data_IF_960238210580
#
_entry.id   IF_960238210580
#
_cell.length_a   1.000
_cell.length_b   1.000
_cell.length_c   1.000
_cell.angle_alpha   90.00
_cell.angle_beta   90.00
_cell.angle_gamma   90.00
#
_symmetry.space_group_name_H-M   'P 1'
#
loop_
_entity.id
_entity.type
_entity.pdbx_description
1 polymer ?
#
# COMPACT_ATOMS: atom_id res chain seq x y z
N UNK A 1 28.31 53.82 16.24
CA UNK A 1 27.13 52.52 16.65
C UNK A 1 27.67 51.23 16.42
N UNK A 2 28.48 50.91 15.51
CA UNK A 2 28.59 49.61 14.59
C UNK A 2 29.63 49.28 15.34
N UNK A 3 30.83 49.73 15.96
CA UNK A 3 32.33 48.80 16.45
C UNK A 3 31.81 48.02 18.09
N UNK A 4 31.43 48.74 18.65
CA UNK A 4 30.71 48.01 20.04
C UNK A 4 29.64 46.88 20.12
N UNK A 5 29.08 47.07 18.92
CA UNK A 5 27.85 46.21 18.40
C UNK A 5 28.65 44.65 18.13
N UNK A 6 29.45 45.21 16.73
CA UNK A 6 30.08 44.10 16.34
C UNK A 6 31.00 43.41 17.67
N UNK A 7 31.51 43.69 18.07
CA UNK A 7 32.41 42.82 19.15
C UNK A 7 31.32 42.16 20.01
N UNK A 8 30.71 42.87 20.54
CA UNK A 8 29.61 42.19 21.19
C UNK A 8 28.93 41.00 20.51
N UNK A 9 28.38 41.04 19.31
CA UNK A 9 28.18 39.31 18.76
C UNK A 9 29.58 38.75 18.76
N UNK A 10 30.57 39.03 18.15
CA UNK A 10 31.47 38.02 17.89
C UNK A 10 31.82 37.39 18.96
N UNK A 11 32.34 38.29 20.24
CA UNK A 11 32.14 37.50 22.10
C UNK A 11 31.00 36.47 21.62
N UNK A 12 29.99 36.70 21.58
CA UNK A 12 28.64 35.72 22.41
C UNK A 12 28.91 34.63 21.06
N UNK A 13 29.27 35.00 19.29
CA UNK A 13 29.40 34.04 18.59
C UNK A 13 30.53 32.87 19.25
N UNK A 14 31.37 33.72 19.31
CA UNK A 14 33.34 32.82 19.86
C UNK A 14 32.94 31.90 21.43
N UNK A 15 32.14 32.15 22.30
CA UNK A 15 31.65 31.29 23.58
C UNK A 15 30.76 30.58 23.06
N UNK A 16 29.68 30.24 22.13
CA UNK A 16 28.91 29.19 21.80
C UNK A 16 29.43 28.50 21.02
N UNK A 17 29.96 29.02 19.82
CA UNK A 17 30.66 28.08 18.72
C UNK A 17 31.90 27.16 19.74
N UNK A 18 32.66 27.86 20.77
CA UNK A 18 33.53 26.96 22.05
C UNK A 18 32.77 25.66 22.48
N UNK A 19 31.32 25.81 22.89
CA UNK A 19 30.78 25.23 23.71
C UNK A 19 29.90 23.86 22.56
N UNK A 20 29.58 24.12 21.05
CA UNK A 20 28.89 23.83 19.90
C UNK A 20 30.30 22.95 19.27
N UNK A 21 31.30 23.01 19.77
CA UNK A 21 31.87 22.28 18.85
C UNK A 21 33.04 21.01 20.38
N UNK A 22 32.82 20.95 21.65
CA UNK A 22 33.09 20.66 22.45
C UNK A 22 32.88 18.98 22.22
N UNK A 23 33.84 18.39 22.14
CA UNK A 23 33.31 17.01 22.45
C UNK A 23 32.84 16.60 23.94
N UNK A 24 32.06 15.82 23.88
CA UNK A 24 31.29 15.65 25.52
C UNK A 24 32.24 14.32 26.10
N UNK A 25 32.59 13.23 25.07
CA UNK A 25 33.38 12.23 25.31
C UNK A 25 34.69 12.66 26.31
N UNK A 26 35.35 13.71 26.24
CA UNK A 26 36.67 14.36 26.49
C UNK A 26 36.86 14.24 27.63
N UNK A 27 35.35 14.39 28.48
CA UNK A 27 35.29 14.48 30.52
C UNK A 27 35.91 13.10 30.88
N UNK A 28 35.38 12.10 30.11
CA UNK A 28 35.07 10.74 30.60
C UNK A 28 36.66 10.30 31.38
N UNK A 29 37.57 10.37 31.31
CA UNK A 29 38.86 10.21 31.90
C UNK A 29 39.16 9.19 32.25
N UNK A 30 38.72 8.37 31.78
CA UNK A 30 38.89 6.95 32.78
C UNK A 30 40.72 6.49 32.42
N UNK A 31 41.25 5.99 31.80
CA UNK A 31 42.50 6.41 31.55
C UNK A 31 43.37 7.21 32.59
N UNK A 32 43.14 8.41 33.13
CA UNK A 32 44.00 9.20 33.57
C UNK A 32 43.45 9.00 35.49
N UNK A 33 41.90 8.43 35.91
CA UNK A 33 41.28 8.80 36.96
C UNK A 33 41.01 7.37 37.64
N UNK A 34 41.20 6.38 36.48
CA UNK A 34 40.53 5.09 37.56
C UNK A 34 39.09 4.81 37.31
N UNK A 35 38.69 3.61 37.75
CA UNK A 35 36.66 3.28 37.73
C UNK A 35 36.46 4.55 38.34
N UNK A 36 37.19 4.59 39.86
CA UNK A 36 36.17 4.94 40.97
C UNK A 36 36.13 6.86 41.05
N UNK A 37 37.38 7.67 40.07
CA UNK A 37 36.97 9.07 40.30
C UNK A 37 36.82 9.65 38.64
N UNK A 38 36.82 8.68 37.76
CA UNK A 38 36.32 9.24 36.13
C UNK A 38 34.93 10.08 36.37
N UNK A 39 34.53 10.61 35.16
CA UNK A 39 33.60 11.65 34.83
C UNK A 39 32.81 10.80 33.51
N UNK A 40 32.70 9.12 33.68
CA UNK A 40 31.92 9.22 32.47
C UNK A 40 30.49 8.75 32.72
N UNK A 41 30.11 8.80 34.04
CA UNK A 41 28.52 9.60 34.35
C UNK A 41 28.19 11.13 33.95
N UNK A 42 29.13 11.98 34.10
CA UNK A 42 29.02 13.18 33.71
C UNK A 42 28.58 13.09 31.68
N UNK A 43 28.73 12.39 31.36
CA UNK A 43 29.12 12.36 29.80
C UNK A 43 27.37 12.66 29.15
N UNK A 44 26.41 11.92 29.98
CA UNK A 44 25.00 11.61 29.32
C UNK A 44 24.69 13.34 29.65
N UNK A 45 24.57 13.81 30.77
CA UNK A 45 24.20 14.75 30.89
C UNK A 45 24.71 16.34 30.42
N UNK A 46 26.21 16.17 30.51
CA UNK A 46 26.77 17.04 29.69
C UNK A 46 26.19 17.39 28.13
N UNK A 47 26.26 16.25 27.56
CA UNK A 47 25.82 16.12 26.02
C UNK A 47 24.37 16.25 25.52
N UNK A 48 23.52 16.21 27.04
CA UNK A 48 21.98 16.59 26.77
C UNK A 48 21.58 18.37 26.79
N UNK A 49 22.89 18.96 27.79
CA UNK A 49 22.99 20.15 27.72
C UNK A 49 23.77 20.79 27.12
N UNK A 50 24.68 20.62 26.05
CA UNK A 50 25.52 20.58 24.82
C UNK A 50 24.35 20.77 23.46
N UNK A 51 23.12 19.60 23.75
CA UNK A 51 22.10 19.86 22.49
C UNK A 51 21.36 20.65 22.52
N UNK A 52 20.95 21.55 23.58
CA UNK A 52 20.52 23.03 23.22
C UNK A 52 21.11 23.69 23.17
N UNK A 53 22.70 23.96 23.22
CA UNK A 53 23.51 24.55 22.89
C UNK A 53 23.64 24.85 21.16
N UNK A 54 23.49 23.40 20.49
CA UNK A 54 23.22 23.24 19.48
C UNK A 54 22.01 23.74 18.11
N UNK A 55 21.37 23.85 19.07
CA UNK A 55 19.83 24.43 18.37
C UNK A 55 19.87 26.00 18.27
N UNK A 56 20.70 26.82 19.03
CA UNK A 56 20.63 28.21 18.93
C UNK A 56 22.25 28.48 17.57
N UNK A 57 21.62 28.65 16.50
CA UNK A 57 22.65 29.24 15.48
C UNK A 57 23.39 30.45 15.16
N UNK A 58 24.51 30.14 15.55
CA UNK A 58 25.24 31.49 15.63
C UNK A 58 25.00 32.53 14.84
N UNK A 59 24.69 32.49 13.83
CA UNK A 59 24.06 33.77 12.65
C UNK A 59 23.02 34.15 12.95
N UNK A 60 22.43 33.36 13.60
CA UNK A 60 21.00 34.66 14.48
C UNK A 60 21.15 35.74 15.47
N UNK A 61 22.87 35.61 15.76
CA UNK A 61 22.88 36.10 17.07
C UNK A 61 23.11 37.85 16.64
N UNK A 62 23.58 38.36 15.82
CA UNK A 62 23.24 39.48 14.82
C UNK A 62 21.98 40.28 14.76
N UNK A 63 21.21 39.42 14.33
CA UNK A 63 19.81 39.84 14.37
C UNK A 63 19.13 39.82 16.21
N UNK A 64 19.84 39.84 17.46
CA UNK A 64 18.97 39.67 18.62
C UNK A 64 19.45 41.16 19.16
N UNK A 65 18.73 41.16 20.39
CA UNK A 65 18.87 42.08 21.25
C UNK A 65 20.60 41.66 21.68
N UNK A 66 21.78 43.57 22.08
CA UNK A 66 22.33 42.66 22.66
C UNK A 66 22.10 41.99 24.43
N UNK A 67 21.68 42.30 25.04
CA UNK A 67 20.97 41.28 26.24
C UNK A 67 20.63 40.43 26.20
N UNK A 68 20.29 39.55 25.00
CA UNK A 68 20.37 37.87 24.52
C UNK A 68 21.52 37.60 24.33
N UNK A 69 22.52 38.55 23.19
CA UNK A 69 23.27 37.90 23.14
C UNK A 69 24.78 37.90 24.25
N UNK A 70 24.66 38.57 25.44
CA UNK A 70 24.70 38.44 26.54
C UNK A 70 24.57 37.40 27.40
N UNK A 71 22.88 36.96 27.21
CA UNK A 71 22.83 35.86 28.56
C UNK A 71 23.40 34.59 27.50
N UNK A 72 23.20 34.46 26.35
CA UNK A 72 23.98 32.86 25.39
C UNK A 72 25.46 32.88 25.99
N UNK A 73 26.16 34.36 25.88
CA UNK A 73 27.14 34.25 26.30
C UNK A 73 27.72 33.53 27.55
N UNK A 74 26.94 33.98 28.72
CA UNK A 74 27.09 33.70 30.17
C UNK A 74 26.87 32.55 30.18
N UNK A 75 25.74 31.62 29.36
CA UNK A 75 25.39 30.52 29.71
C UNK A 75 26.39 29.73 29.11
N UNK A 76 26.87 29.99 28.28
CA UNK A 76 28.23 29.30 27.40
C UNK A 76 29.19 29.14 28.20
N UNK A 77 29.64 30.59 28.78
CA UNK A 77 30.90 30.60 29.39
C UNK A 77 30.69 29.95 31.15
N UNK A 78 29.64 29.87 31.51
CA UNK A 78 29.07 29.04 32.62
C UNK A 78 29.20 27.82 32.45
N UNK A 79 28.73 26.65 31.54
CA UNK A 79 28.37 25.55 30.96
C UNK A 79 30.52 25.55 30.76
N UNK A 80 30.94 26.20 30.27
CA UNK A 80 32.56 26.23 29.74
C UNK A 80 33.93 26.08 31.35
N UNK A 81 33.06 27.10 32.03
CA UNK A 81 33.75 26.87 33.27
C UNK A 81 33.45 25.20 34.02
N UNK A 82 32.36 24.70 34.34
CA UNK A 82 31.95 23.63 34.51
C UNK A 82 33.21 22.34 33.85
N UNK A 83 32.94 22.29 32.64
CA UNK A 83 33.96 21.59 31.83
C UNK A 83 35.34 21.87 32.03
N UNK A 84 35.84 23.19 32.32
CA UNK A 84 37.24 23.43 32.61
C UNK A 84 37.77 22.57 34.36
N UNK A 85 36.29 22.82 34.94
CA UNK A 85 36.95 22.37 36.66
C UNK A 85 36.81 20.49 36.55
N UNK A 86 36.15 20.10 35.80
CA UNK A 86 36.20 18.82 35.26
C UNK A 86 37.51 18.14 34.39
N UNK A 87 38.02 18.72 33.12
CA UNK A 87 39.29 18.68 32.75
C UNK A 87 40.37 19.05 33.54
N UNK A 88 40.47 19.65 34.68
CA UNK A 88 41.35 20.09 35.51
C UNK A 88 41.27 19.81 37.05
N UNK A 89 40.67 18.56 37.00
CA UNK A 89 40.24 17.27 38.14
C UNK A 89 41.63 17.03 38.61
N UNK A 90 42.20 16.86 39.73
CA UNK A 90 42.76 15.91 40.17
C UNK A 90 42.98 15.19 41.57
N UNK A 91 43.46 13.72 41.40
CA UNK A 91 42.73 12.70 42.23
C UNK A 91 43.78 13.10 43.98
N UNK A 92 44.93 13.91 43.36
CA UNK A 92 45.16 14.79 44.73
C UNK A 92 45.04 15.59 45.99
N UNK A 93 43.76 16.05 45.62
CA UNK A 93 42.70 17.06 46.53
C UNK A 93 42.02 16.44 46.97
N UNK A 94 41.77 17.32 47.95
CA UNK A 94 41.53 16.95 49.22
C UNK A 94 39.87 16.51 48.61
N UNK A 95 39.31 15.58 49.28
CA UNK A 95 38.07 14.94 49.22
C UNK A 95 37.60 14.64 47.53
N UNK A 96 38.24 14.28 47.10
CA UNK A 96 38.52 14.04 45.18
C UNK A 96 37.00 13.15 45.09
N UNK A 97 36.36 12.10 45.95
CA UNK A 97 35.61 11.95 45.30
C UNK A 97 33.82 12.94 45.14
N UNK A 98 34.30 13.26 46.52
CA UNK A 98 32.86 14.73 46.93
C UNK A 98 33.22 15.21 45.51
N UNK A 99 34.15 15.66 45.53
CA UNK A 99 33.97 17.05 45.01
C UNK A 99 33.91 16.34 42.99
N UNK A 100 34.46 15.22 42.59
CA UNK A 100 33.74 14.65 41.62
C UNK A 100 32.56 14.69 41.71
N UNK A 101 32.14 13.69 42.66
CA UNK A 101 30.37 13.95 42.49
C UNK A 101 29.75 15.37 42.64
N UNK A 102 30.04 16.17 43.46
CA UNK A 102 29.64 17.42 42.83
C UNK A 102 29.36 18.12 41.79
N UNK A 103 30.65 18.12 40.92
CA UNK A 103 30.55 18.74 39.66
C UNK A 103 29.66 17.63 38.18
N UNK A 104 29.60 16.48 38.55
CA UNK A 104 28.53 15.57 38.12
C UNK A 104 27.18 16.28 38.14
N UNK A 105 26.95 16.07 39.54
CA UNK A 105 25.87 17.12 39.83
C UNK A 105 25.31 18.46 39.79
N UNK A 106 25.93 19.18 39.07
CA UNK A 106 26.19 20.31 38.46
C UNK A 106 25.87 20.20 37.09
N UNK A 107 26.16 19.42 36.49
CA UNK A 107 26.00 19.16 35.04
C UNK A 107 24.60 18.36 34.97
N UNK A 108 24.20 17.85 35.90
CA UNK A 108 22.29 17.50 35.99
C UNK A 108 21.83 17.78 36.40
N UNK A 109 22.00 18.89 37.40
CA UNK A 109 21.04 19.76 37.36
C UNK A 109 21.05 21.14 37.30
N UNK A 110 22.03 21.38 36.31
CA UNK A 110 22.01 22.41 35.59
C UNK A 110 21.28 22.70 34.35
N UNK A 111 20.80 21.50 33.69
CA UNK A 111 19.93 21.17 32.64
C UNK A 111 18.43 22.16 32.34
N UNK A 112 17.99 22.22 33.62
CA UNK A 112 16.88 22.60 33.21
C UNK A 112 16.89 24.32 33.35
N UNK A 113 17.76 24.87 34.46
CA UNK A 113 18.49 26.26 34.48
C UNK A 113 18.83 26.60 32.69
N UNK A 114 19.55 25.92 32.15
CA UNK A 114 20.07 26.27 30.90
C UNK A 114 18.60 26.31 30.37
N UNK A 115 18.18 24.87 29.74
CA UNK A 115 16.86 25.32 28.95
C UNK A 115 16.12 26.55 28.81
N UNK A 116 15.76 27.00 30.42
CA UNK A 116 14.85 27.54 30.50
C UNK A 116 15.17 29.14 29.69
N UNK A 117 16.84 29.47 30.39
CA UNK A 117 18.01 30.68 29.77
C UNK A 117 17.55 30.67 28.04
N UNK A 118 17.81 29.90 27.88
CA UNK A 118 18.17 29.39 26.18
C UNK A 118 16.69 28.83 24.77
N UNK A 119 15.98 28.75 25.83
CA UNK A 119 14.49 28.06 25.03
C UNK A 119 13.84 29.51 23.77
N UNK A 120 14.19 30.44 24.58
CA UNK A 120 13.55 31.89 24.00
C UNK A 120 14.18 32.12 22.80
N UNK A 121 15.91 31.46 22.64
CA UNK A 121 17.22 31.95 21.93
C UNK A 121 17.27 30.65 20.55
N UNK A 122 16.92 29.89 21.22
CA UNK A 122 16.27 28.39 20.60
C UNK A 122 15.24 28.65 19.09
N UNK A 123 13.80 29.70 20.16
CA UNK A 123 12.79 29.04 19.18
C UNK A 123 12.96 30.55 18.10
N UNK A 124 14.26 31.45 18.45
CA UNK A 124 13.84 32.41 17.62
C UNK A 124 14.95 32.17 16.59
N UNK A 125 15.91 31.00 16.89
CA UNK A 125 16.76 30.40 15.94
C UNK A 125 16.22 29.76 14.73
N UNK A 126 15.30 28.71 15.42
CA UNK A 126 14.69 27.97 14.72
C UNK A 126 13.67 28.84 13.54
N UNK A 127 12.94 29.77 14.45
CA UNK A 127 12.31 31.03 13.28
C UNK A 127 13.32 31.54 12.29
N UNK A 128 14.26 32.10 12.73
CA UNK A 128 14.65 32.75 11.43
C UNK A 128 15.31 31.54 10.49
N UNK A 129 15.82 30.79 10.87
CA UNK A 129 16.38 29.69 9.63
C UNK A 129 15.14 28.64 9.07
N UNK A 130 14.41 28.83 9.77
CA UNK A 130 13.59 27.79 8.80
C UNK A 130 12.18 28.90 7.93
N UNK A 131 12.26 29.25 6.67
CA UNK A 131 11.06 29.84 5.94
C UNK A 131 9.55 28.91 6.12
N UNK A 132 8.80 28.96 7.11
CA UNK A 132 7.31 28.35 7.38
C UNK A 132 6.51 28.72 6.28
N UNK A 133 6.74 29.75 5.71
CA UNK A 133 5.92 30.34 4.66
C UNK A 133 6.10 29.82 3.45
N UNK A 134 7.40 29.43 3.23
CA UNK A 134 7.68 28.39 1.78
C UNK A 134 7.10 27.07 2.25
N UNK A 135 7.48 26.54 3.07
CA UNK A 135 7.41 24.97 3.98
C UNK A 135 5.56 24.94 3.71
N UNK A 136 4.80 26.08 3.90
CA UNK A 136 3.12 25.81 4.25
C UNK A 136 3.27 25.82 2.65
N UNK A 137 3.51 27.06 1.66
CA UNK A 137 3.13 26.72 0.11
C UNK A 137 3.68 25.38 -0.55
N UNK A 138 4.92 24.71 -0.20
CA UNK A 138 5.03 23.61 -0.59
C UNK A 138 4.04 22.52 -0.20
N UNK A 139 3.36 22.26 1.40
CA UNK A 139 2.71 21.28 1.77
C UNK A 139 1.35 21.83 1.11
N UNK A 140 1.17 22.97 0.63
CA UNK A 140 -0.35 22.85 0.20
C UNK A 140 -0.15 22.32 -1.06
N UNK A 141 0.52 23.13 -1.79
CA UNK A 141 0.62 22.44 -3.09
C UNK A 141 0.98 21.03 -3.32
N UNK A 142 2.00 19.94 -2.18
CA UNK A 142 2.03 18.65 -2.48
C UNK A 142 0.25 18.07 -2.41
N UNK A 143 -0.40 18.85 -1.26
CA UNK A 143 -1.82 18.24 -1.39
C UNK A 143 -2.57 18.24 -2.18
N UNK A 144 -2.38 19.05 -3.00
CA UNK A 144 -3.33 19.49 -4.43
C UNK A 144 -2.77 18.58 -5.24
N UNK A 145 -1.71 18.50 -5.49
CA UNK A 145 -1.37 17.45 -6.47
C UNK A 145 -1.31 15.99 -6.47
N UNK A 146 -1.84 15.59 -4.84
CA UNK A 146 -2.25 14.87 -4.56
C UNK A 146 -4.00 14.49 -4.88
N UNK A 147 -4.52 15.25 -4.38
CA UNK A 147 -5.61 15.31 -5.23
C UNK A 147 -5.95 15.21 -6.09
N UNK A 148 -4.96 15.92 -6.89
CA UNK A 148 -5.21 16.01 -8.67
C UNK A 148 -5.00 14.75 -9.34
N UNK A 149 -4.25 14.02 -8.46
CA UNK A 149 -3.46 12.41 -9.22
C UNK A 149 -4.73 11.88 -8.64
N UNK A 150 -5.55 12.17 -7.45
CA UNK A 150 -6.13 10.77 -7.33
C UNK A 150 -7.83 11.04 -8.16
N UNK A 151 -7.93 12.52 -8.80
CA UNK A 151 -8.96 12.67 -9.14
C UNK A 151 -9.03 11.68 -10.79
N UNK A 152 -7.55 11.82 -11.43
CA UNK A 152 -7.33 11.24 -12.37
C UNK A 152 -7.28 9.54 -12.25
N UNK A 153 -6.99 9.24 -11.10
CA UNK A 153 -7.11 7.79 -11.10
C UNK A 153 -8.11 7.40 -10.83
N UNK A 154 -9.30 7.92 -10.41
CA UNK A 154 -10.59 7.62 -10.05
C UNK A 154 -11.50 7.70 -11.46
N UNK A 155 -11.26 8.74 -12.33
CA UNK A 155 -11.34 8.81 -13.77
C UNK A 155 -11.07 7.86 -14.63
N UNK A 156 -10.06 7.36 -14.83
CA UNK A 156 -8.99 6.03 -15.21
C UNK A 156 -9.52 4.86 -14.67
N UNK A 157 -9.57 4.61 -13.60
CA UNK A 157 -10.56 3.28 -12.95
C UNK A 157 -11.83 3.74 -13.41
N UNK A 158 -12.89 4.55 -13.42
CA UNK A 158 -14.35 3.92 -13.77
C UNK A 158 -14.76 4.01 -15.61
N UNK A 159 -13.35 4.45 -16.40
CA UNK A 159 -13.01 4.19 -17.59
C UNK A 159 -12.86 2.87 -18.04
N UNK A 160 -11.76 2.12 -17.18
CA UNK A 160 -11.66 1.08 -17.51
C UNK A 160 -12.57 0.30 -16.53
N UNK A 161 -13.57 0.11 -15.74
CA UNK A 161 -14.41 -0.51 -15.15
C UNK A 161 -15.29 -0.52 -16.72
N UNK A 162 -15.83 0.64 -16.93
CA UNK A 162 -16.51 1.17 -18.46
C UNK A 162 -16.36 -0.02 -19.48
N UNK A 163 -14.98 0.14 -19.72
CA UNK A 163 -14.67 -0.62 -21.19
C UNK A 163 -14.92 -2.16 -20.97
N UNK A 164 -14.36 -2.93 -19.59
CA UNK A 164 -14.50 -4.17 -18.67
C UNK A 164 -16.41 -4.60 -19.13
N UNK A 165 -16.95 -3.97 -18.83
CA UNK A 165 -18.39 -3.69 -18.35
C UNK A 165 -19.25 -3.87 -20.13
N UNK A 166 -18.36 -3.57 -21.25
CA UNK A 166 -18.43 -3.64 -22.42
C UNK A 166 -17.92 -4.49 -23.17
N UNK A 167 -16.97 -5.28 -23.12
CA UNK A 167 -16.13 -6.47 -23.08
C UNK A 167 -16.87 -7.28 -23.11
N UNK A 168 -17.32 -8.07 -21.72
CA UNK A 168 -17.85 -8.61 -20.80
C UNK A 168 -19.53 -8.64 -21.78
N UNK A 169 -20.41 -7.82 -22.33
CA UNK A 169 -21.33 -8.03 -22.75
C UNK A 169 -20.81 -7.87 -24.20
N UNK A 170 -20.02 -7.63 -25.05
CA UNK A 170 -19.75 -8.71 -26.22
C UNK A 170 -19.34 -10.12 -26.18
N UNK A 171 -18.35 -10.25 -25.51
CA UNK A 171 -18.41 -11.92 -25.15
C UNK A 171 -19.76 -12.89 -24.48
N UNK A 172 -20.54 -11.95 -24.00
CA UNK A 172 -21.96 -12.54 -23.70
C UNK A 172 -22.76 -12.56 -24.51
N UNK A 173 -22.92 -11.67 -25.41
CA UNK A 173 -23.64 -11.63 -26.96
C UNK A 173 -22.88 -12.68 -28.48
N UNK A 174 -21.94 -12.79 -28.36
CA UNK A 174 -20.56 -13.93 -29.36
C UNK A 174 -20.95 -15.02 -28.37
N UNK A 175 -21.16 -15.15 -27.30
CA UNK A 175 -21.42 -16.92 -26.42
C UNK A 175 -22.89 -16.83 -27.10
N UNK A 176 -23.73 -16.10 -26.79
CA UNK A 176 -25.12 -16.05 -27.43
C UNK A 176 -25.27 -16.84 -28.75
N UNK A 177 -24.94 -16.26 -29.45
CA UNK A 177 -25.00 -16.60 -30.87
C UNK A 177 -23.88 -17.55 -31.50
N UNK A 178 -22.66 -17.69 -30.78
CA UNK A 178 -22.25 -19.24 -31.21
C UNK A 178 -22.94 -20.32 -30.86
N UNK A 179 -23.45 -20.50 -29.32
CA UNK A 179 -24.50 -21.30 -28.81
C UNK A 179 -25.56 -21.68 -29.62
N UNK A 180 -26.49 -20.63 -29.98
CA UNK A 180 -27.23 -20.83 -30.62
C UNK A 180 -27.37 -21.16 -32.32
N UNK A 181 -26.25 -20.83 -33.03
CA UNK A 181 -25.89 -20.94 -34.69
C UNK A 181 -24.90 -22.73 -34.31
N UNK A 182 -24.15 -23.01 -33.35
CA UNK A 182 -23.98 -24.26 -32.97
C UNK A 182 -25.36 -25.91 -33.31
N UNK A 183 -25.86 -25.10 -32.14
CA UNK A 183 -26.99 -26.06 -32.05
C UNK A 183 -27.73 -25.89 -33.31
N UNK A 184 -28.27 -24.93 -34.06
CA UNK A 184 -28.55 -24.89 -35.19
C UNK A 184 -28.37 -25.87 -36.19
N UNK A 185 -27.13 -25.63 -36.66
CA UNK A 185 -25.90 -26.51 -37.60
C UNK A 185 -26.29 -27.62 -37.55
N UNK A 186 -26.13 -28.30 -35.94
CA UNK A 186 -26.27 -29.55 -35.63
C UNK A 186 -27.58 -30.53 -35.81
N UNK A 187 -28.98 -29.44 -35.53
CA UNK A 187 -30.23 -29.35 -35.94
C UNK A 187 -30.47 -29.75 -37.53
N UNK A 188 -29.79 -29.17 -38.19
CA UNK A 188 -29.65 -28.85 -39.19
C UNK A 188 -29.08 -30.66 -39.98
N UNK A 189 -27.85 -30.61 -39.89
CA UNK A 189 -27.30 -31.92 -40.25
C UNK A 189 -27.80 -32.83 -39.70
N UNK A 190 -28.48 -33.07 -38.60
CA UNK A 190 -29.22 -34.35 -38.09
C UNK A 190 -30.57 -34.36 -38.81
N UNK A 191 -31.19 -33.29 -39.68
CA UNK A 191 -32.82 -33.70 -39.66
C UNK A 191 -32.24 -34.14 -41.59
N UNK A 192 -31.21 -33.17 -41.99
CA UNK A 192 -30.62 -33.84 -43.45
C UNK A 192 -30.48 -35.54 -43.56
N UNK A 193 -29.82 -35.69 -42.48
CA UNK A 193 -29.80 -37.37 -42.36
C UNK A 193 -30.61 -37.95 -41.81
N UNK A 194 -31.65 -37.31 -41.39
CA UNK A 194 -33.14 -38.35 -41.07
C UNK A 194 -33.96 -38.07 -42.35
N UNK A 195 -33.85 -37.41 -42.65
CA UNK A 195 -34.54 -37.09 -44.32
C UNK A 195 -34.20 -38.16 -44.95
N UNK A 196 -32.90 -38.44 -45.27
CA UNK A 196 -31.98 -39.59 -46.25
C UNK A 196 -32.45 -40.84 -45.92
N UNK A 197 -32.56 -40.76 -44.45
CA UNK A 197 -32.86 -42.15 -43.90
C UNK A 197 -34.45 -42.48 -44.19
N UNK A 198 -35.33 -41.64 -43.74
CA UNK A 198 -36.71 -41.63 -43.93
C UNK A 198 -36.96 -41.93 -45.51
N UNK A 199 -36.34 -40.99 -46.63
CA UNK A 199 -36.43 -41.54 -47.74
C UNK A 199 -36.30 -43.45 -48.43
N UNK A 200 -34.88 -43.81 -47.42
CA UNK A 200 -34.64 -45.41 -47.67
C UNK A 200 -35.52 -45.88 -46.36
N UNK A 201 -36.34 -45.64 -45.99
CA UNK A 201 -36.64 -46.33 -45.18
C UNK A 201 -38.51 -46.77 -45.96
N UNK A 202 -38.48 -45.57 -46.46
CA UNK A 202 -39.80 -45.20 -47.72
C UNK A 202 -39.82 -46.33 -48.87
N UNK A 203 -38.73 -46.26 -49.37
CA UNK A 203 -38.23 -46.99 -50.56
C UNK A 203 -38.19 -48.90 -50.16
N UNK A 204 -37.71 -49.33 -48.99
CA UNK A 204 -37.26 -50.50 -48.35
C UNK A 204 -39.34 -50.74 -48.42
N UNK A 205 -39.91 -50.19 -47.30
CA UNK A 205 -41.11 -50.58 -47.47
C UNK A 205 -42.11 -50.55 -48.41
N UNK A 206 -41.93 -49.74 -49.37
CA UNK A 206 -42.58 -50.03 -50.19
C UNK A 206 -42.48 -51.73 -51.39
N UNK A 207 -40.97 -51.52 -51.62
CA UNK A 207 -40.60 -52.58 -52.01
C UNK A 207 -41.25 -54.10 -51.41
N UNK A 208 -40.82 -54.04 -49.86
CA UNK A 208 -41.55 -54.99 -48.78
C UNK A 208 -42.97 -55.27 -49.47
N UNK A 209 -44.08 -54.21 -49.31
CA UNK A 209 -45.34 -53.98 -50.01
C UNK A 209 -45.07 -54.59 -51.21
N UNK A 210 -45.16 -54.56 -51.60
CA UNK A 210 -44.81 -54.97 -53.51
C UNK A 210 -44.72 -56.26 -53.13
N UNK A 211 -43.46 -56.71 -52.64
CA UNK A 211 -43.51 -58.25 -52.64
C UNK A 211 -44.56 -59.13 -51.94
N UNK A 212 -45.15 -58.41 -50.89
CA UNK A 212 -45.79 -59.32 -50.09
C UNK A 212 -47.08 -59.18 -50.82
N UNK A 213 -47.82 -58.50 -51.27
CA UNK A 213 -48.37 -57.97 -52.69
C UNK A 213 -48.43 -59.22 -53.80
N UNK A 214 -47.74 -59.16 -54.32
CA UNK A 214 -47.16 -60.46 -55.29
C UNK A 214 -46.84 -61.70 -54.28
N UNK A 215 -46.96 -62.38 -53.68
CA UNK A 215 -46.75 -63.01 -53.04
C UNK A 215 -48.34 -64.00 -52.45
N UNK A 216 -49.31 -62.47 -51.89
CA UNK A 216 -50.11 -62.89 -51.60
C UNK A 216 -50.81 -63.44 -52.96
N UNK A 217 -50.98 -62.65 -54.26
CA UNK A 217 -51.26 -62.77 -55.47
C UNK A 217 -50.98 -63.98 -55.79
N UNK A 218 -50.01 -64.65 -56.22
CA UNK A 218 -49.55 -65.91 -56.24
C UNK A 218 -49.64 -66.91 -55.37
N UNK A 219 -49.83 -67.15 -54.49
CA UNK A 219 -50.67 -67.77 -53.35
C UNK A 219 -51.99 -67.86 -53.85
N UNK A 220 -52.53 -67.27 -54.06
CA UNK A 220 -54.26 -67.35 -54.49
C UNK A 220 -54.44 -68.21 -55.71
N UNK A 221 -53.28 -67.85 -56.75
CA UNK A 221 -53.37 -68.37 -57.98
C UNK A 221 -52.84 -69.89 -58.09
N UNK A 222 -52.26 -70.51 -56.83
CA UNK A 222 -51.64 -71.92 -56.69
C UNK A 222 -53.05 -72.18 -55.99
N UNK A 223 -53.16 -71.88 -55.59
CA UNK A 223 -54.75 -72.17 -54.55
C UNK A 223 -55.98 -71.98 -55.29
N UNK A 224 -56.20 -71.72 -56.78
CA UNK A 224 -57.82 -71.72 -57.48
C UNK A 224 -57.84 -73.16 -57.27
N UNK A 225 -58.66 -74.08 -56.36
CA UNK A 225 -59.70 -75.13 -56.48
C UNK A 225 -60.60 -74.40 -57.48
N UNK A 226 -61.13 -75.46 -58.42
CA UNK A 226 -62.60 -75.70 -58.94
C UNK A 226 -63.67 -75.34 -58.35
N UNK A 227 -64.51 -74.46 -59.13
CA UNK A 227 -65.99 -74.44 -58.88
C UNK A 227 -65.95 -73.28 -58.13
N UNK A 228 -66.91 -71.81 -58.90
CA UNK A 228 -67.56 -70.64 -58.74
C UNK A 228 -68.74 -71.18 -59.60
N UNK A 229 -69.65 -71.27 -60.12
CA UNK A 229 -70.84 -71.29 -61.15
C UNK A 229 -71.72 -72.27 -61.12
N UNK A 230 -72.98 -72.24 -60.26
CA UNK A 230 -74.11 -71.63 -60.52
C UNK A 230 -75.41 -72.04 -59.36
N UNK A 231 -76.15 -71.01 -59.13
CA UNK A 231 -77.09 -70.99 -58.19
C UNK A 231 -77.92 -72.50 -59.13
N UNK A 232 -79.16 -72.56 -57.99
CA UNK A 232 -80.07 -73.12 -58.65
C UNK A 232 -80.28 -74.91 -58.60
N UNK A 233 -80.53 -75.76 -58.10
CA UNK A 233 -82.24 -75.98 -57.43
C UNK A 233 -82.12 -77.13 -56.11
N UNK A 234 -83.00 -76.38 -55.16
CA UNK A 234 -84.24 -77.98 -54.59
C UNK A 234 -83.11 -78.63 -53.62
N UNK A 235 -83.35 -78.84 -52.55
CA UNK A 235 -84.58 -79.74 -51.73
C UNK A 235 -83.97 -79.70 -50.26
N UNK A 236 -84.93 -79.41 -49.60
CA UNK A 236 -85.37 -79.55 -48.26
C UNK A 236 -84.38 -79.92 -46.75
N UNK A 237 -84.86 -79.02 -45.89
CA UNK A 237 -85.26 -79.62 -44.30
C UNK A 237 -83.41 -79.50 -43.17
N UNK A 238 -83.84 -79.03 -42.63
CA UNK A 238 -83.44 -79.18 -41.14
C UNK A 238 -81.89 -78.29 -40.04
N UNK A 239 -82.38 -77.77 -39.10
CA UNK A 239 -81.25 -77.50 -38.40
C UNK A 239 -80.44 -77.22 -37.53
N UNK A 240 -79.85 -76.01 -37.04
CA UNK A 240 -79.59 -75.50 -35.94
C UNK A 240 -77.98 -75.61 -35.61
N UNK A 241 -77.25 -74.67 -34.48
CA UNK A 241 -77.74 -73.93 -33.55
C UNK A 241 -76.19 -73.38 -33.31
N UNK A 242 -76.22 -71.87 -32.58
CA UNK A 242 -75.57 -71.50 -31.41
C UNK A 242 -73.96 -72.34 -31.58
N UNK A 243 -72.78 -70.97 -31.20
CA UNK A 243 -73.01 -69.70 -30.10
C UNK A 243 -71.64 -68.84 -30.82
#
# INVERSE_FOLDING_TARGET
MTLEQDQNVEEARASLERIQKFDADSIGRRDSLGDELNFADGIPPLRRTLALFLEVSPDVLEGMSQKRRENIKQQADALFSVIQQILNFTAGSANPKQTRDGLISQLVNGYDNYFEQLWPSIAYSVRRNTDFARLEREARAAIQSIEDRTKVVEAELKARQDEAEQALDAIRKVAAEQGVSQQALYFKEESEAHAKEATVWLARTRNLTIFLGLFASSTLVLHTPECVGCGSTSVHHLSAVFT
#
